data_IF_018514822094
#
_entry.id   IF_018514822094
#
_cell.length_a   1.000
_cell.length_b   1.000
_cell.length_c   1.000
_cell.angle_alpha   90.00
_cell.angle_beta   90.00
_cell.angle_gamma   90.00
#
_symmetry.space_group_name_H-M   'P 1'
#
loop_
_entity.id
_entity.type
_entity.pdbx_description
1 polymer ?
#
# COMPACT_ATOMS: atom_id res chain seq x y z
N UNK A 1 9.61 -36.32 -12.90
CA UNK A 1 8.18 -35.03 -13.86
C UNK A 1 8.46 -34.86 -15.12
N UNK A 2 7.67 -34.72 -15.86
CA UNK A 2 7.82 -34.42 -16.76
C UNK A 2 7.99 -33.09 -17.34
N UNK A 3 8.48 -32.62 -18.58
CA UNK A 3 9.17 -31.60 -18.70
C UNK A 3 7.42 -30.57 -18.98
N UNK A 4 6.70 -31.08 -19.64
CA UNK A 4 5.04 -30.52 -19.57
C UNK A 4 4.61 -30.20 -18.73
N UNK A 5 4.43 -31.29 -17.40
CA UNK A 5 3.98 -31.02 -15.97
C UNK A 5 4.40 -29.92 -15.57
N UNK A 6 5.76 -29.95 -15.31
CA UNK A 6 6.82 -28.41 -14.77
C UNK A 6 6.21 -27.12 -15.51
N UNK A 7 6.26 -27.12 -16.57
CA UNK A 7 5.65 -25.65 -17.65
C UNK A 7 4.11 -25.55 -16.99
N UNK A 8 3.13 -26.48 -16.95
CA UNK A 8 1.84 -26.25 -16.74
C UNK A 8 1.87 -25.98 -15.26
N UNK A 9 2.80 -26.61 -14.03
CA UNK A 9 2.93 -25.91 -13.16
C UNK A 9 3.14 -24.47 -12.80
N UNK A 10 4.41 -24.47 -13.65
CA UNK A 10 5.02 -22.92 -13.85
C UNK A 10 3.60 -21.69 -13.89
N UNK A 11 3.09 -22.19 -14.84
CA UNK A 11 1.85 -21.49 -15.76
C UNK A 11 0.65 -20.60 -14.85
N UNK A 12 0.38 -22.26 -14.09
CA UNK A 12 -0.82 -21.80 -13.12
C UNK A 12 -0.13 -21.01 -11.77
N UNK A 13 0.79 -21.35 -11.21
CA UNK A 13 1.83 -20.69 -10.14
C UNK A 13 1.63 -19.09 -10.58
N UNK A 14 2.27 -19.14 -11.77
CA UNK A 14 2.12 -17.24 -12.33
C UNK A 14 1.24 -16.72 -12.00
N UNK A 15 0.50 -17.23 -12.92
CA UNK A 15 -1.38 -16.95 -12.86
C UNK A 15 -1.77 -16.40 -11.57
N UNK A 16 -1.73 -17.47 -10.41
CA UNK A 16 -2.01 -17.09 -9.34
C UNK A 16 -1.03 -16.34 -8.48
N UNK A 17 -0.15 -15.95 -8.31
CA UNK A 17 0.31 -15.11 -7.52
C UNK A 17 0.49 -13.98 -8.21
N UNK A 18 0.40 -13.62 -9.54
CA UNK A 18 -0.47 -12.17 -9.72
C UNK A 18 -1.80 -12.02 -9.15
N UNK A 19 -2.24 -12.95 -9.86
CA UNK A 19 -4.00 -12.66 -8.76
C UNK A 19 -4.22 -11.93 -7.36
N UNK A 20 -3.19 -13.20 -6.47
CA UNK A 20 -2.99 -12.83 -5.30
C UNK A 20 -2.46 -11.46 -5.24
N UNK A 21 -1.01 -11.47 -5.47
CA UNK A 21 -0.47 -10.04 -5.43
C UNK A 21 -1.45 -8.57 -5.68
N UNK A 22 -2.70 -8.73 -6.72
CA UNK A 22 -3.20 -8.17 -7.19
C UNK A 22 -4.75 -8.10 -6.37
N UNK A 23 -4.65 -9.06 -5.33
CA UNK A 23 -5.71 -8.82 -4.27
C UNK A 23 -4.92 -8.19 -2.89
N UNK A 24 -3.70 -9.01 -3.19
CA UNK A 24 -3.11 -7.97 -1.62
C UNK A 24 -3.07 -6.78 -1.73
N UNK A 25 -2.46 -5.92 -2.35
CA UNK A 25 -1.86 -4.83 -3.09
C UNK A 25 -3.68 -4.05 -3.22
N UNK A 26 -4.28 -4.07 -3.90
CA UNK A 26 -5.73 -3.25 -3.36
C UNK A 26 -6.23 -4.23 -2.30
N UNK A 27 -6.53 -5.02 -1.66
CA UNK A 27 -6.66 -4.75 0.02
C UNK A 27 -5.92 -4.31 1.11
N UNK A 28 -4.51 -3.94 0.57
CA UNK A 28 -3.54 -2.78 0.99
C UNK A 28 -4.42 -1.35 1.09
N UNK A 29 -4.32 -1.30 -0.01
CA UNK A 29 -5.14 0.08 -0.75
C UNK A 29 -6.25 0.34 0.07
N UNK A 30 -7.69 -0.10 0.15
CA UNK A 30 -8.32 -0.59 1.19
C UNK A 30 -8.42 -0.01 2.07
N UNK A 31 -7.38 -0.82 2.98
CA UNK A 31 -6.87 -0.91 4.41
C UNK A 31 -6.64 0.66 4.68
N UNK A 32 -5.41 0.94 3.99
CA UNK A 32 -4.68 2.73 4.04
C UNK A 32 -6.00 3.48 3.90
N UNK A 33 -7.14 3.36 2.86
CA UNK A 33 -8.19 4.31 2.72
C UNK A 33 -8.83 4.32 3.97
N UNK A 34 -9.16 2.89 4.63
CA UNK A 34 -9.93 2.57 5.98
C UNK A 34 -9.07 3.77 7.08
N UNK A 35 -7.59 3.01 6.99
CA UNK A 35 -6.94 3.54 8.48
C UNK A 35 -7.32 5.03 8.58
N UNK A 36 -7.14 6.14 7.47
CA UNK A 36 -7.42 7.66 7.59
C UNK A 36 -8.50 7.43 8.04
N UNK A 37 -9.87 6.89 7.69
CA UNK A 37 -11.25 7.32 8.10
C UNK A 37 -11.22 6.98 9.21
N UNK A 38 -10.73 6.20 9.95
CA UNK A 38 -11.00 5.56 11.59
C UNK A 38 -9.95 6.75 12.12
N UNK A 39 -8.97 7.66 11.60
CA UNK A 39 -8.85 8.95 12.61
C UNK A 39 -7.77 7.92 13.59
N UNK A 40 -6.89 6.98 13.01
CA UNK A 40 -5.72 6.52 13.83
C UNK A 40 -4.48 7.13 13.53
N UNK A 41 -4.37 8.02 12.10
CA UNK A 41 -3.10 8.91 11.52
C UNK A 41 -3.63 9.48 10.02
N UNK A 42 -3.73 11.00 10.64
CA UNK A 42 -3.79 11.97 9.73
C UNK A 42 -2.66 11.86 8.81
N UNK A 43 -2.73 11.38 7.25
CA UNK A 43 -2.08 10.97 6.39
C UNK A 43 -2.32 12.55 5.52
N UNK A 44 -3.53 13.17 5.30
CA UNK A 44 -3.13 14.29 4.38
C UNK A 44 -2.22 15.77 5.38
N UNK A 45 -2.43 15.50 6.69
CA UNK A 45 -1.38 16.26 6.71
C UNK A 45 -0.36 16.56 6.51
N UNK A 46 0.56 15.17 6.05
CA UNK A 46 1.90 15.11 5.48
C UNK A 46 1.65 16.07 3.77
N UNK A 47 0.84 15.76 2.68
CA UNK A 47 0.55 16.09 1.56
C UNK A 47 0.73 17.69 1.97
N UNK A 48 -0.23 18.20 3.10
CA UNK A 48 -0.04 19.44 3.34
C UNK A 48 0.98 20.46 3.79
N UNK A 49 2.08 19.79 3.99
CA UNK A 49 3.56 20.80 4.09
C UNK A 49 3.83 20.62 2.93
N UNK A 50 3.45 20.40 2.01
CA UNK A 50 4.06 21.21 0.48
C UNK A 50 3.36 22.70 0.69
N UNK A 51 1.81 22.51 0.92
CA UNK A 51 1.83 23.93 0.77
C UNK A 51 2.15 25.04 2.06
N UNK A 52 2.20 24.13 3.21
CA UNK A 52 2.40 25.37 3.86
C UNK A 52 3.55 24.71 4.75
N UNK A 53 5.07 25.34 3.52
CA UNK A 53 6.61 25.23 3.80
C UNK A 53 7.27 27.09 3.83
N UNK A 54 6.02 27.14 5.12
CA UNK A 54 6.71 28.75 5.41
C UNK A 54 7.74 28.09 6.67
N UNK A 55 8.68 29.51 7.15
CA UNK A 55 9.52 28.99 8.36
C UNK A 55 8.81 29.68 9.76
N UNK A 56 7.58 29.61 9.71
CA UNK A 56 6.61 29.89 10.84
C UNK A 56 5.83 28.87 10.70
N UNK A 57 5.60 27.71 10.08
CA UNK A 57 4.59 27.14 9.83
C UNK A 57 4.68 26.24 10.88
N UNK A 58 3.50 25.25 11.86
CA UNK A 58 3.74 24.90 13.35
C UNK A 58 4.17 23.51 13.16
N UNK A 59 4.51 22.88 13.72
CA UNK A 59 5.14 21.58 14.19
C UNK A 59 4.25 20.41 14.00
N UNK A 60 4.47 19.75 12.84
CA UNK A 60 3.11 18.59 12.07
C UNK A 60 3.18 17.15 13.10
N UNK A 61 4.69 17.12 14.20
CA UNK A 61 4.61 16.21 15.29
C UNK A 61 5.77 16.03 15.92
N UNK A 62 5.78 15.79 16.58
CA UNK A 62 6.73 15.89 17.95
C UNK A 62 7.14 14.40 18.19
N UNK A 63 8.73 14.18 18.04
CA UNK A 63 9.07 12.75 18.22
C UNK A 63 9.08 12.88 20.22
N UNK A 64 8.61 11.30 20.43
CA UNK A 64 8.42 11.15 21.78
C UNK A 64 9.93 10.33 22.20
#
# INVERSE_FOLDING_TARGET
MDMQTIRELQAYGFFFFVVFLVCVLYGYCYHLYRSERTGRRDYEKYSNLAIQDDLDSAILERKI
#
